data_IF_039764566186
#
_entry.id   IF_039764566186
#
_cell.length_a   1.000
_cell.length_b   1.000
_cell.length_c   1.000
_cell.angle_alpha   90.00
_cell.angle_beta   90.00
_cell.angle_gamma   90.00
#
_symmetry.space_group_name_H-M   'P 1'
#
loop_
_entity.id
_entity.type
_entity.pdbx_description
1 polymer ?
#
# COMPACT_ATOMS: atom_id res chain seq x y z
N UNK A 1 14.09 -3.07 0.78
CA UNK A 1 12.92 -2.37 0.47
C UNK A 1 11.81 -2.80 -0.35
N UNK A 2 10.91 -3.93 -0.41
CA UNK A 2 10.76 -4.63 -1.91
C UNK A 2 9.29 -4.18 -2.61
N UNK A 3 9.07 -3.82 -3.82
CA UNK A 3 7.80 -3.47 -4.88
C UNK A 3 7.56 -4.43 -5.99
N UNK A 4 6.72 -4.72 -5.76
CA UNK A 4 6.08 -5.37 -6.81
C UNK A 4 5.37 -4.83 -7.55
N UNK A 5 5.39 -4.52 -8.98
CA UNK A 5 4.61 -4.44 -10.11
C UNK A 5 3.75 -4.97 -10.94
N UNK A 6 2.22 -5.40 -10.34
CA UNK A 6 1.59 -6.34 -10.80
C UNK A 6 2.02 -7.85 -10.79
N UNK A 7 1.65 -8.52 -9.21
CA UNK A 7 1.17 -9.64 -8.99
C UNK A 7 -0.07 -9.93 -9.54
N UNK A 8 -0.45 -10.34 -10.95
CA UNK A 8 -1.18 -11.30 -11.32
C UNK A 8 -0.66 -12.90 -11.78
N UNK A 9 -1.48 -13.65 -11.09
CA UNK A 9 -1.47 -15.31 -11.15
C UNK A 9 -2.38 -15.32 -12.46
N UNK A 10 -1.86 -15.33 -13.93
CA UNK A 10 -2.26 -16.01 -15.20
C UNK A 10 -2.25 -17.62 -14.79
N UNK A 11 -3.22 -18.72 -14.88
CA UNK A 11 -3.44 -20.00 -14.86
C UNK A 11 -2.56 -20.65 -15.57
N UNK A 12 -1.59 -20.54 -15.85
CA UNK A 12 -0.21 -21.31 -16.14
C UNK A 12 0.87 -21.55 -15.31
N UNK A 13 0.66 -21.03 -14.36
CA UNK A 13 2.06 -21.09 -12.93
C UNK A 13 3.23 -20.84 -13.03
N UNK A 14 3.49 -19.47 -13.66
CA UNK A 14 5.17 -19.20 -14.24
C UNK A 14 4.94 -17.55 -13.45
N UNK A 15 4.99 -17.29 -12.38
CA UNK A 15 5.26 -15.86 -12.37
C UNK A 15 6.52 -15.33 -12.66
N UNK A 16 6.24 -14.64 -13.87
CA UNK A 16 6.88 -13.38 -14.31
C UNK A 16 7.17 -12.37 -13.75
N UNK A 17 8.36 -12.22 -12.75
CA UNK A 17 8.37 -10.18 -11.90
C UNK A 17 9.44 -10.41 -11.63
N UNK A 18 10.63 -10.05 -12.14
CA UNK A 18 11.79 -9.22 -11.67
C UNK A 18 11.45 -7.52 -11.56
N UNK A 19 11.27 -7.09 -10.72
CA UNK A 19 12.45 -5.69 -10.24
C UNK A 19 12.42 -4.99 -9.28
N UNK A 20 13.83 -5.40 -8.66
CA UNK A 20 13.99 -4.57 -7.51
C UNK A 20 14.26 -3.24 -7.76
N UNK A 21 13.25 -2.64 -7.36
CA UNK A 21 13.63 -1.24 -7.40
C UNK A 21 14.16 -0.34 -5.79
N UNK A 22 15.22 0.47 -6.04
CA UNK A 22 15.49 1.03 -5.24
C UNK A 22 14.82 2.49 -5.24
N UNK A 23 14.81 3.12 -4.22
CA UNK A 23 14.13 4.52 -4.25
C UNK A 23 14.43 5.58 -5.43
N UNK A 24 15.93 5.45 -6.01
CA UNK A 24 16.16 6.38 -7.08
C UNK A 24 14.87 5.97 -8.41
N UNK A 25 14.83 4.55 -8.54
CA UNK A 25 14.33 3.95 -9.34
C UNK A 25 12.54 3.75 -9.45
N UNK A 26 12.01 3.99 -8.52
CA UNK A 26 10.77 4.42 -8.04
C UNK A 26 10.54 5.59 -8.49
N UNK A 27 11.25 6.63 -8.20
CA UNK A 27 11.02 8.34 -8.30
C UNK A 27 11.04 8.23 -9.98
N UNK A 28 11.90 7.18 -10.85
CA UNK A 28 11.99 7.12 -12.07
C UNK A 28 11.48 6.83 -12.69
N UNK A 29 10.58 5.52 -12.22
CA UNK A 29 9.19 4.92 -13.06
C UNK A 29 8.18 5.73 -12.74
N UNK A 30 7.69 6.62 -11.60
CA UNK A 30 6.68 7.52 -11.48
C UNK A 30 6.71 8.67 -12.64
N UNK A 31 7.78 8.74 -12.48
CA UNK A 31 8.22 10.20 -13.57
C UNK A 31 8.10 10.03 -15.12
N UNK A 32 9.09 8.29 -15.01
CA UNK A 32 9.02 7.76 -16.80
C UNK A 32 7.61 7.26 -17.30
N UNK A 33 6.67 6.87 -16.92
CA UNK A 33 5.12 6.99 -16.63
C UNK A 33 4.17 8.01 -17.03
N UNK A 34 4.69 9.39 -16.44
CA UNK A 34 4.26 10.43 -16.25
C UNK A 34 4.46 11.32 -17.92
N UNK A 35 5.90 11.02 -18.34
CA UNK A 35 6.06 11.74 -19.41
C UNK A 35 5.83 11.36 -20.65
N UNK A 36 5.25 10.13 -20.69
CA UNK A 36 5.04 9.64 -22.01
C UNK A 36 3.24 9.97 -21.54
N UNK A 37 2.75 10.51 -20.65
CA UNK A 37 1.06 11.12 -20.59
C UNK A 37 0.87 12.85 -21.00
N UNK A 38 1.65 13.23 -20.37
CA UNK A 38 1.35 14.75 -20.55
C UNK A 38 2.26 15.91 -20.99
N UNK A 39 2.20 16.62 -21.95
CA UNK A 39 2.54 17.63 -22.86
C UNK A 39 2.26 18.89 -21.93
N UNK A 40 3.11 19.53 -21.20
CA UNK A 40 2.62 21.56 -20.76
C UNK A 40 3.09 21.28 -19.19
N UNK A 41 3.65 22.25 -18.82
CA UNK A 41 3.94 22.49 -17.60
C UNK A 41 3.81 21.52 -16.51
N UNK A 42 4.50 20.93 -16.00
CA UNK A 42 3.85 19.89 -15.32
C UNK A 42 4.28 20.15 -13.59
N UNK A 43 2.75 20.33 -12.96
CA UNK A 43 2.36 20.19 -11.57
C UNK A 43 3.47 18.97 -11.04
N UNK A 44 3.85 18.93 -9.76
CA UNK A 44 4.47 17.61 -9.39
C UNK A 44 3.75 16.33 -9.62
N UNK A 45 4.42 15.25 -9.57
CA UNK A 45 3.52 13.50 -9.70
C UNK A 45 2.63 13.55 -8.34
N UNK A 46 1.37 13.32 -7.99
CA UNK A 46 0.76 12.99 -6.75
C UNK A 46 0.89 11.45 -7.04
N UNK A 47 1.20 11.03 -5.78
CA UNK A 47 1.72 9.57 -5.09
C UNK A 47 0.26 9.15 -3.82
N UNK A 48 -0.46 8.76 -4.03
CA UNK A 48 -1.42 8.08 -3.07
C UNK A 48 -0.51 6.62 -2.27
N UNK A 49 -0.47 6.97 -0.98
CA UNK A 49 0.07 6.03 -0.18
C UNK A 49 -1.07 5.37 0.90
N UNK A 50 -1.21 3.90 1.00
CA UNK A 50 -1.95 3.44 1.76
C UNK A 50 -1.67 2.12 2.35
N UNK A 51 -0.84 2.50 3.68
CA UNK A 51 -0.29 1.45 4.69
C UNK A 51 -1.26 0.60 5.03
N UNK A 52 -0.90 -1.46 5.55
CA UNK A 52 -1.60 -1.73 5.83
C UNK A 52 -2.17 -0.87 7.43
N UNK A 53 -3.25 -1.02 8.36
CA UNK A 53 -3.63 -0.30 9.31
C UNK A 53 -2.31 -1.14 10.73
N UNK A 54 -1.30 -1.20 11.07
CA UNK A 54 -0.72 -1.93 11.90
C UNK A 54 0.15 -0.72 11.91
N UNK A 55 0.68 -0.88 13.08
CA UNK A 55 1.69 0.13 13.37
C UNK A 55 3.11 0.02 12.81
N UNK A 56 3.93 -1.01 12.69
CA UNK A 56 4.83 -1.13 12.04
C UNK A 56 4.95 -0.64 10.84
N UNK A 57 3.88 -0.86 9.87
CA UNK A 57 3.28 -0.68 8.77
C UNK A 57 3.70 0.54 7.88
N UNK A 58 2.65 1.15 9.36
CA UNK A 58 2.55 2.92 8.96
C UNK A 58 3.48 3.54 9.22
N UNK A 59 4.03 3.49 10.12
CA UNK A 59 5.75 3.91 10.21
C UNK A 59 6.57 4.02 9.12
N UNK A 60 6.58 2.29 8.44
CA UNK A 60 7.85 2.20 7.86
C UNK A 60 7.20 3.15 6.31
N UNK A 61 5.89 3.02 6.00
CA UNK A 61 5.40 3.61 5.00
C UNK A 61 5.72 5.43 5.35
N UNK A 62 5.36 5.98 6.45
CA UNK A 62 5.58 7.34 6.92
C UNK A 62 7.30 7.54 6.29
N UNK A 63 8.14 6.74 6.69
CA UNK A 63 9.44 7.20 6.40
C UNK A 63 9.49 7.08 4.25
N UNK A 64 8.92 6.46 4.07
CA UNK A 64 9.04 6.30 2.43
C UNK A 64 8.25 7.57 1.93
N UNK A 65 7.12 8.20 2.19
CA UNK A 65 6.34 9.39 2.32
C UNK A 65 7.22 10.50 2.37
N UNK A 66 8.24 10.37 3.43
CA UNK A 66 9.19 11.43 3.81
C UNK A 66 10.13 11.57 2.86
N UNK A 67 10.83 10.70 2.26
CA UNK A 67 11.86 10.20 0.94
C UNK A 67 10.95 10.66 -0.47
N UNK A 68 9.97 10.78 -0.53
CA UNK A 68 9.27 10.47 -1.79
C UNK A 68 9.14 12.36 -1.80
N UNK A 69 8.44 13.09 -0.48
CA UNK A 69 8.12 14.79 -0.51
C UNK A 69 9.93 15.26 -0.86
N UNK A 70 10.75 14.71 -0.35
CA UNK A 70 12.45 14.93 -0.77
C UNK A 70 12.42 14.94 -1.85
N UNK A 71 11.84 14.07 -3.01
CA UNK A 71 12.07 13.85 -4.41
C UNK A 71 11.19 14.60 -5.12
N UNK A 72 10.64 16.04 -4.45
CA UNK A 72 9.62 16.71 -4.95
C UNK A 72 8.48 16.20 -5.20
N UNK A 73 7.88 15.33 -5.09
CA UNK A 73 6.81 14.24 -5.18
C UNK A 73 5.40 14.86 -4.52
N UNK A 74 4.52 15.25 -4.72
CA UNK A 74 2.88 15.25 -4.59
C UNK A 74 2.46 14.35 -3.48
N UNK A 75 2.18 14.06 -1.96
CA UNK A 75 1.64 12.95 -1.33
C UNK A 75 0.36 12.98 -0.69
N UNK A 76 -0.55 12.14 -1.00
CA UNK A 76 -1.61 11.79 0.03
C UNK A 76 -1.39 10.69 1.02
N UNK A 77 -1.11 10.71 1.67
CA UNK A 77 -0.82 9.54 2.67
C UNK A 77 -2.38 9.73 3.74
N UNK A 78 -2.45 8.01 3.63
CA UNK A 78 -3.98 7.60 3.89
C UNK A 78 -4.22 6.92 5.06
N UNK A 79 -4.50 7.15 6.25
CA UNK A 79 -4.32 5.91 7.26
C UNK A 79 -5.82 5.35 7.98
N UNK A 80 -6.13 4.60 9.13
CA UNK A 80 -6.85 4.17 9.63
C UNK A 80 -7.62 5.69 10.07
N UNK A 81 -8.75 5.83 10.64
CA UNK A 81 -9.30 7.11 11.54
C UNK A 81 -8.49 6.42 12.87
N UNK A 82 -8.83 5.21 13.06
CA UNK A 82 -8.27 4.89 14.48
C UNK A 82 -6.10 5.11 14.88
N UNK A 83 -6.35 5.12 13.61
CA UNK A 83 -4.34 5.39 13.51
C UNK A 83 -4.07 6.45 13.61
N UNK A 84 -5.02 7.39 12.57
CA UNK A 84 -5.22 9.20 12.56
C UNK A 84 -5.01 9.63 13.90
N UNK A 85 -6.18 9.73 14.87
CA UNK A 85 -6.20 9.30 16.16
C UNK A 85 -5.07 9.41 16.83
N UNK A 86 -4.54 8.50 16.71
CA UNK A 86 -3.24 7.56 17.82
C UNK A 86 -1.86 8.56 17.48
N UNK A 87 -1.99 8.33 16.23
CA UNK A 87 -0.65 9.01 15.73
C UNK A 87 -0.41 10.70 15.88
N UNK A 88 -1.70 11.65 15.68
CA UNK A 88 -2.05 13.12 16.11
C UNK A 88 -1.80 13.22 17.64
N UNK A 89 -1.88 12.34 18.70
CA UNK A 89 -2.10 12.33 20.10
C UNK A 89 -0.43 12.01 20.45
N UNK A 90 0.06 10.59 19.73
CA UNK A 90 0.98 10.25 20.55
C UNK A 90 2.63 10.45 19.67
N UNK A 91 2.78 11.34 18.49
CA UNK A 91 3.59 11.39 17.40
C UNK A 91 3.59 12.88 16.94
N UNK A 92 4.60 13.01 16.30
CA UNK A 92 4.91 14.63 15.89
C UNK A 92 4.98 14.85 14.58
N UNK A 93 3.88 13.32 14.01
CA UNK A 93 3.69 13.78 12.19
C UNK A 93 3.12 14.22 11.62
N UNK A 94 2.53 15.80 12.42
CA UNK A 94 1.73 16.47 11.72
C UNK A 94 2.91 18.05 11.47
N UNK A 95 3.72 18.37 12.50
CA UNK A 95 4.81 18.99 12.51
C UNK A 95 5.92 18.45 11.83
N UNK A 96 6.25 17.35 11.71
CA UNK A 96 7.35 16.37 10.98
C UNK A 96 7.07 16.82 9.04
N UNK A 97 5.86 16.58 9.03
CA UNK A 97 5.14 16.76 7.71
C UNK A 97 4.70 18.12 7.82
N UNK A 98 4.27 19.68 8.05
CA UNK A 98 4.13 20.73 8.05
C UNK A 98 5.02 21.29 6.52
N UNK A 99 6.20 21.24 6.94
CA UNK A 99 7.58 21.68 5.80
C UNK A 99 7.31 20.92 4.33
N UNK A 100 6.61 19.86 4.17
CA UNK A 100 6.13 19.62 2.88
C UNK A 100 5.20 20.13 2.20
N UNK A 101 4.84 21.10 1.52
CA UNK A 101 3.77 21.41 0.95
C UNK A 101 3.05 20.76 0.22
N UNK A 102 3.60 19.52 -0.21
CA UNK A 102 3.21 18.87 -0.99
C UNK A 102 2.29 17.39 -0.25
N UNK A 103 2.50 17.26 1.16
CA UNK A 103 2.26 16.59 1.83
C UNK A 103 0.63 16.94 2.56
N UNK A 104 -0.36 15.92 2.59
CA UNK A 104 -1.94 15.66 2.82
C UNK A 104 -2.45 14.23 3.57
N UNK A 105 -2.38 14.53 4.60
CA UNK A 105 -3.08 13.60 5.70
C UNK A 105 -4.16 13.32 5.64
N UNK A 106 -4.81 12.49 4.92
CA UNK A 106 -6.22 11.78 5.54
C UNK A 106 -6.65 10.72 6.00
N UNK A 107 -7.41 10.00 6.43
CA UNK A 107 -7.91 9.15 7.13
C UNK A 107 -9.30 8.49 6.54
N UNK A 108 -9.10 7.37 6.81
CA UNK A 108 -10.46 6.63 6.40
C UNK A 108 -10.95 5.43 7.16
N UNK A 109 -12.34 5.16 7.60
CA UNK A 109 -12.49 4.09 8.60
C UNK A 109 -11.72 2.59 8.12
N UNK A 110 -11.10 1.78 9.19
CA UNK A 110 -10.50 0.24 9.19
C UNK A 110 -11.57 -0.39 9.41
N UNK A 111 -13.22 -0.37 9.16
CA UNK A 111 -14.35 -1.14 8.95
C UNK A 111 -14.42 -2.10 10.24
N UNK A 112 -13.48 -1.48 11.43
CA UNK A 112 -13.78 -1.80 12.70
C UNK A 112 -14.36 -1.31 13.82
N UNK A 113 -15.31 -1.22 14.68
CA UNK A 113 -15.71 -0.77 15.96
C UNK A 113 -14.65 -0.22 16.38
N UNK A 114 -15.03 1.40 17.16
CA UNK A 114 -14.08 1.92 17.58
C UNK A 114 -13.54 1.22 18.92
N UNK A 115 -14.17 0.45 19.64
CA UNK A 115 -13.86 -0.58 20.74
C UNK A 115 -12.93 -1.58 20.79
N UNK A 116 -13.25 -2.12 19.50
CA UNK A 116 -12.14 -2.99 18.65
C UNK A 116 -10.66 -2.99 18.83
N UNK A 117 -9.73 -3.71 19.47
CA UNK A 117 -8.30 -3.93 19.69
C UNK A 117 -8.24 -3.90 18.32
N UNK A 118 -6.79 -2.97 17.96
CA UNK A 118 -5.72 -3.07 16.94
C UNK A 118 -4.32 -3.41 17.31
N UNK A 119 -4.29 -4.51 18.00
CA UNK A 119 -3.46 -5.15 18.52
C UNK A 119 -3.88 -6.22 19.05
N UNK A 120 -2.69 -6.93 19.67
CA UNK A 120 -2.82 -8.59 20.69
C UNK A 120 -3.35 -9.60 19.34
N UNK A 121 -4.17 -10.56 20.19
CA UNK A 121 -4.77 -11.44 19.24
C UNK A 121 -6.05 -11.28 18.19
N UNK A 122 -6.39 -9.62 18.60
CA UNK A 122 -7.33 -9.43 17.62
C UNK A 122 -6.91 -9.21 16.34
N UNK A 123 -5.59 -8.42 16.37
CA UNK A 123 -5.15 -7.69 15.27
C UNK A 123 -5.09 -8.04 13.86
N UNK A 124 -5.48 -9.31 13.86
CA UNK A 124 -5.77 -10.48 12.34
C UNK A 124 -7.21 -9.69 11.66
N UNK A 125 -7.91 -9.83 12.71
CA UNK A 125 -9.23 -8.72 11.98
C UNK A 125 -9.16 -7.50 11.15
N UNK A 126 -8.39 -7.20 11.56
CA UNK A 126 -7.80 -6.07 10.59
C UNK A 126 -7.92 -6.24 8.88
N UNK A 127 -7.43 -7.55 8.76
CA UNK A 127 -7.40 -7.71 7.11
C UNK A 127 -9.05 -8.14 6.55
N UNK A 128 -9.36 -8.64 6.98
CA UNK A 128 -10.92 -8.83 6.55
C UNK A 128 -11.74 -7.90 6.42
N UNK A 129 -11.32 -6.88 7.18
CA UNK A 129 -12.21 -5.67 7.39
C UNK A 129 -11.78 -4.66 6.25
N UNK A 130 -10.68 -4.45 6.51
CA UNK A 130 -10.21 -3.90 5.76
C UNK A 130 -10.41 -4.40 3.86
N UNK A 131 -10.39 -5.46 3.80
CA UNK A 131 -10.89 -6.08 2.41
C UNK A 131 -12.19 -5.81 2.26
N UNK A 132 -13.23 -5.84 2.97
CA UNK A 132 -14.69 -5.91 2.94
C UNK A 132 -15.63 -4.85 3.24
N UNK A 133 -14.79 -4.09 3.80
CA UNK A 133 -15.46 -2.48 4.27
C UNK A 133 -14.53 -1.64 3.97
N UNK A 134 -13.10 -1.42 4.25
CA UNK A 134 -11.96 -0.17 3.76
C UNK A 134 -11.94 -0.02 2.16
N UNK A 135 -11.88 -0.97 1.41
CA UNK A 135 -11.67 -1.35 0.24
C UNK A 135 -12.62 -0.80 -0.84
N UNK A 136 -14.14 -1.01 -0.25
CA UNK A 136 -15.43 0.14 -0.98
C UNK A 136 -15.12 1.31 -0.92
N UNK A 137 -14.97 1.34 0.65
CA UNK A 137 -15.08 3.00 1.23
C UNK A 137 -13.87 3.95 0.34
N UNK A 138 -13.01 3.17 -0.03
CA UNK A 138 -11.41 3.99 -0.38
C UNK A 138 -11.52 4.29 -1.94
N UNK A 139 -12.36 3.13 -2.66
CA UNK A 139 -12.52 3.61 -4.19
C UNK A 139 -13.62 4.74 -4.26
N UNK A 140 -14.91 4.47 -3.27
CA UNK A 140 -15.90 5.69 -3.05
C UNK A 140 -14.98 7.28 -3.04
N UNK A 141 -14.09 7.04 -1.56
CA UNK A 141 -13.86 8.49 -1.47
C UNK A 141 -12.83 8.75 -2.48
N UNK A 142 -11.87 8.04 -2.83
CA UNK A 142 -10.94 8.68 -4.39
C UNK A 142 -12.08 9.43 -5.83
N UNK A 143 -13.11 8.32 -5.99
CA UNK A 143 -13.54 8.82 -6.82
C UNK A 143 -14.42 10.11 -6.86
N UNK A 144 -15.31 10.61 -5.44
CA UNK A 144 -15.95 11.03 -4.99
C UNK A 144 -15.05 12.89 -4.72
N UNK A 145 -13.53 12.31 -4.48
CA UNK A 145 -12.34 13.35 -4.16
C UNK A 145 -12.03 13.77 -5.84
N UNK A 146 -12.32 13.50 -6.80
CA UNK A 146 -11.94 13.79 -8.56
C UNK A 146 -10.45 12.94 -8.28
N UNK A 147 -10.15 11.88 -7.85
CA UNK A 147 -8.47 11.63 -7.55
C UNK A 147 -7.93 12.34 -6.69
N UNK A 148 -8.54 13.31 -5.68
CA UNK A 148 -7.44 14.60 -5.11
C UNK A 148 -7.17 15.49 -5.54
N UNK A 149 -7.65 15.95 -6.87
CA UNK A 149 -7.27 16.80 -7.71
C UNK A 149 -7.79 18.47 -7.15
N UNK A 150 -6.83 19.13 -7.67
CA UNK A 150 -7.14 20.55 -7.33
C UNK A 150 -6.30 21.81 -8.31
N UNK A 151 -6.54 23.11 -8.00
CA UNK A 151 -5.99 23.50 -9.21
C UNK A 151 -4.54 23.68 -9.23
N UNK A 152 -4.15 23.51 -8.02
CA UNK A 152 -2.50 23.94 -7.74
C UNK A 152 -1.89 21.92 -7.35
N UNK A 153 -2.68 21.35 -8.08
CA UNK A 153 -2.45 19.99 -7.44
C UNK A 153 -3.26 18.53 -8.45
N UNK A 154 -2.18 18.18 -9.19
CA UNK A 154 -2.53 16.83 -9.99
C UNK A 154 -3.61 15.42 -9.59
N UNK A 155 -4.80 15.22 -9.97
CA UNK A 155 -5.03 14.15 -9.98
C UNK A 155 -3.95 12.82 -9.30
N UNK A 156 -4.60 11.70 -8.60
CA UNK A 156 -3.50 10.58 -7.75
C UNK A 156 -3.18 10.16 -9.63
N UNK A 157 -1.71 9.90 -9.76
CA UNK A 157 -1.13 9.09 -10.68
C UNK A 157 -0.60 7.99 -10.73
N UNK A 158 -0.02 7.84 -8.94
CA UNK A 158 0.69 6.45 -8.52
C UNK A 158 -0.18 6.14 -7.24
N UNK A 159 -0.45 4.95 -7.29
CA UNK A 159 -0.86 4.29 -5.87
C UNK A 159 0.31 3.45 -5.21
N UNK A 160 0.64 3.86 -4.25
CA UNK A 160 1.69 3.01 -3.35
C UNK A 160 1.02 2.07 -2.23
N UNK A 161 0.45 0.99 -2.61
CA UNK A 161 -0.37 0.59 -1.44
C UNK A 161 0.47 -0.90 -0.74
N UNK A 162 -0.04 -1.04 0.57
CA UNK A 162 0.51 -2.30 1.59
C UNK A 162 0.13 -3.00 0.41
N UNK A 163 1.90 -4.21 0.05
CA UNK A 163 1.56 -5.13 -0.49
C UNK A 163 0.51 -6.35 0.37
N UNK A 164 0.37 -6.18 1.29
CA UNK A 164 -1.01 -7.13 2.03
C UNK A 164 -2.66 -7.00 1.53
N UNK A 165 -2.53 -5.54 0.82
CA UNK A 165 -4.25 -5.16 0.55
C UNK A 165 -3.69 -5.38 -0.74
N UNK A 166 -4.76 -6.51 -1.37
CA UNK A 166 -4.82 -6.64 -2.77
C UNK A 166 -6.10 -5.99 -3.53
N UNK A 167 -6.55 -5.25 -2.73
CA UNK A 167 -7.92 -4.21 -2.96
C UNK A 167 -7.47 -3.24 -4.33
N UNK A 168 -6.54 -2.69 -4.16
CA UNK A 168 -6.27 -1.74 -4.87
C UNK A 168 -6.32 -1.94 -6.28
N UNK A 169 -5.79 -3.28 -7.00
CA UNK A 169 -5.49 -4.13 -8.61
C UNK A 169 -6.61 -3.64 -9.06
N UNK A 170 -7.78 -4.04 -9.13
CA UNK A 170 -8.71 -3.69 -10.52
C UNK A 170 -9.19 -2.20 -10.40
N UNK A 171 -9.11 -1.91 -9.23
CA UNK A 171 -9.73 -0.10 -9.38
C UNK A 171 -8.29 0.38 -10.02
N UNK A 172 -7.16 0.74 -9.65
CA UNK A 172 -6.13 1.27 -9.92
C UNK A 172 -5.66 1.40 -11.56
N UNK A 173 -6.03 -0.19 -11.96
CA UNK A 173 -6.30 -0.73 -13.80
C UNK A 173 -7.53 0.14 -14.41
N UNK A 174 -8.37 -0.22 -13.84
CA UNK A 174 -9.99 0.52 -14.09
C UNK A 174 -9.58 1.69 -14.56
N UNK A 175 -8.80 2.96 -13.63
CA UNK A 175 -8.55 4.06 -13.65
C UNK A 175 -7.27 4.52 -14.44
N UNK A 176 -6.40 3.73 -14.94
CA UNK A 176 -5.14 3.86 -15.35
C UNK A 176 -4.30 4.51 -14.41
N UNK A 177 -4.47 4.15 -13.51
CA UNK A 177 -3.10 4.65 -12.47
C UNK A 177 -2.45 3.64 -12.00
N UNK A 178 -0.77 4.02 -12.18
CA UNK A 178 0.15 3.26 -11.79
C UNK A 178 -0.23 2.51 -10.00
N UNK A 179 0.41 1.39 -9.81
CA UNK A 179 0.14 0.65 -8.93
C UNK A 179 1.35 0.17 -8.35
N UNK A 180 1.89 0.23 -7.47
CA UNK A 180 3.04 0.10 -6.61
C UNK A 180 2.77 -0.85 -5.38
N UNK A 181 2.84 -2.19 -4.88
CA UNK A 181 2.78 -2.96 -3.79
C UNK A 181 3.91 -2.91 -3.22
N UNK A 182 3.84 -2.52 -2.34
CA UNK A 182 5.12 -1.74 -0.96
C UNK A 182 4.90 -2.97 0.06
N UNK A 183 6.30 -4.13 -0.06
CA UNK A 183 6.50 -4.67 1.48
C UNK A 183 7.00 -4.26 2.47
N UNK A 184 6.70 -4.25 3.82
CA UNK A 184 6.97 -4.07 4.85
C UNK A 184 8.37 -5.01 5.78
N UNK A 185 7.73 -5.89 5.52
CA UNK A 185 8.25 -6.75 5.94
C UNK A 185 9.82 -7.24 5.29
N UNK A 186 10.51 -8.02 5.67
CA UNK A 186 12.14 -8.29 5.73
C UNK A 186 12.09 -9.03 3.98
N UNK A 187 12.93 -9.19 3.50
CA UNK A 187 13.17 -9.63 1.90
C UNK A 187 13.53 -11.11 2.31
N UNK A 188 14.16 -12.04 3.05
CA UNK A 188 14.51 -13.17 3.12
C UNK A 188 12.78 -13.66 3.88
N UNK A 189 11.91 -12.88 4.44
CA UNK A 189 10.45 -13.76 5.42
C UNK A 189 9.70 -13.68 3.88
N UNK A 190 9.60 -12.32 3.22
CA UNK A 190 8.79 -12.84 1.80
C UNK A 190 9.20 -13.91 1.18
N UNK A 191 10.42 -14.51 1.05
CA UNK A 191 11.01 -15.02 -0.16
C UNK A 191 10.21 -16.28 0.56
N UNK A 192 10.52 -16.82 1.66
CA UNK A 192 10.22 -17.62 2.17
C UNK A 192 8.69 -18.15 1.64
N UNK A 193 7.90 -16.98 1.83
CA UNK A 193 6.65 -17.42 1.26
C UNK A 193 6.56 -17.79 -0.04
N UNK A 194 7.39 -17.69 -1.17
CA UNK A 194 7.26 -18.24 -2.47
C UNK A 194 7.72 -19.73 -2.52
N UNK A 195 8.10 -20.09 -1.03
CA UNK A 195 8.98 -21.21 -1.16
C UNK A 195 7.81 -22.19 -0.57
N UNK A 196 6.95 -21.85 0.24
CA UNK A 196 5.67 -22.36 0.94
C UNK A 196 5.06 -23.59 0.13
N UNK A 197 4.44 -23.83 -1.17
CA UNK A 197 4.22 -24.36 -1.63
C UNK A 197 4.55 -26.18 -1.93
N UNK A 198 6.33 -25.29 -2.02
CA UNK A 198 7.33 -26.80 -2.29
C UNK A 198 7.84 -27.34 -0.40
N UNK A 199 7.67 -26.35 0.62
CA UNK A 199 7.71 -27.14 1.69
C UNK A 199 6.73 -28.04 2.03
N UNK A 200 5.77 -27.52 1.61
CA UNK A 200 4.39 -28.28 2.30
C UNK A 200 4.18 -29.46 1.42
N UNK A 201 4.79 -29.36 0.41
CA UNK A 201 4.68 -30.76 -0.70
C UNK A 201 5.64 -31.75 -0.27
N UNK A 202 7.37 -31.11 0.08
CA UNK A 202 7.98 -31.62 0.61
C UNK A 202 7.78 -32.17 2.15
N UNK A 203 6.55 -32.26 2.77
CA UNK A 203 6.40 -32.57 4.14
C UNK A 203 7.13 -31.95 5.14
N UNK A 204 7.83 -30.72 4.99
CA UNK A 204 8.84 -30.16 5.93
C UNK A 204 8.43 -29.58 6.70
N UNK A 205 7.16 -29.17 6.82
CA UNK A 205 6.82 -27.85 7.72
C UNK A 205 5.32 -28.60 8.14
N UNK A 206 5.12 -28.95 9.46
CA UNK A 206 4.24 -29.93 9.70
C UNK A 206 2.88 -28.76 10.20
N UNK A 207 1.89 -28.52 8.87
CA UNK A 207 0.62 -27.85 9.08
C UNK A 207 -0.26 -28.49 9.41
N UNK A 208 -0.34 -29.01 11.25
CA UNK A 208 -1.70 -29.32 11.35
C UNK A 208 -2.93 -28.24 11.68
N UNK A 209 -3.56 -28.25 10.32
CA UNK A 209 -4.80 -27.21 10.64
C UNK A 209 -4.57 -25.94 10.24
N UNK A 210 -5.83 -25.61 9.09
CA UNK A 210 -5.33 -24.46 8.32
C UNK A 210 -5.42 -23.21 9.27
N UNK A 211 -4.79 -23.17 9.89
CA UNK A 211 -4.55 -21.27 10.26
C UNK A 211 -4.41 -19.86 9.51
N UNK A 212 -4.97 -19.19 9.61
CA UNK A 212 -5.28 -17.97 8.33
C UNK A 212 -4.04 -17.56 8.08
N UNK A 213 -3.16 -17.55 8.66
CA UNK A 213 -1.58 -17.21 7.67
C UNK A 213 -1.57 -18.25 7.25
N UNK A 214 -1.69 -19.55 6.81
CA UNK A 214 -1.51 -20.71 5.70
C UNK A 214 -2.39 -19.85 4.80
N UNK A 215 -3.40 -19.57 4.89
CA UNK A 215 -4.46 -19.26 3.70
C UNK A 215 -4.42 -17.49 3.21
N UNK A 216 -3.75 -16.68 3.92
CA UNK A 216 -3.08 -15.78 3.28
C UNK A 216 -1.86 -15.59 2.52
N UNK A 217 -1.08 -16.70 3.05
CA UNK A 217 0.32 -16.96 1.80
C UNK A 217 -0.42 -17.96 0.97
N UNK A 218 -1.04 -18.72 0.92
CA UNK A 218 -1.52 -18.86 -0.10
C UNK A 218 -2.69 -18.53 -1.23
N UNK A 219 -3.29 -17.17 -0.74
CA UNK A 219 -4.09 -16.83 -1.78
C UNK A 219 -3.42 -15.55 -2.24
N UNK A 220 -2.06 -15.26 -1.91
CA UNK A 220 -1.34 -14.35 -2.68
C UNK A 220 -0.43 -15.06 -3.86
N UNK A 221 -1.08 -16.27 -3.60
CA UNK A 221 -0.46 -17.84 -5.21
C UNK A 221 -1.16 -17.98 -6.15
N UNK A 222 -2.55 -17.14 -6.37
CA UNK A 222 -3.58 -17.54 -6.95
C UNK A 222 -4.56 -16.33 -7.35
#
# INVERSE_FOLDING_TARGET
MWLTNNCFCDGAGYLTQRYLLGLSEICNDIRLKQLMGSQGATLPPHVLIFPLPIQGHVNSMLKLAELLCLSGLDITFIVSEFGHRRLIKHTTVVSRFERYPGFRFQYISDGLPDDHPRAGERVMDILPATKNITGPLFKKMIVEKNLFASDTRRPITCIVADGVLSFCGDFAEEKGILLIYFRTVSACSFWACFRMPELIEAGEIPVKGVNFLSRLLLSQTV
#
